data_IF_962202799586
#
_entry.id   IF_962202799586
#
_cell.length_a   1.000
_cell.length_b   1.000
_cell.length_c   1.000
_cell.angle_alpha   90.00
_cell.angle_beta   90.00
_cell.angle_gamma   90.00
#
_symmetry.space_group_name_H-M   'P 1'
#
loop_
_entity.id
_entity.type
_entity.pdbx_description
1 polymer ?
#
# COMPACT_ATOMS: atom_id res chain seq x y z
N UNK A 1 -5.72 10.33 -21.97
CA UNK A 1 -4.81 9.52 -22.34
C UNK A 1 -4.66 8.45 -21.59
N UNK A 2 -4.64 7.20 -22.95
CA UNK A 2 -5.44 5.71 -22.45
C UNK A 2 -5.15 5.44 -21.26
N UNK A 3 -5.82 4.36 -20.31
CA UNK A 3 -5.04 4.04 -19.17
C UNK A 3 -6.06 2.31 -19.42
N UNK A 4 -4.96 1.37 -19.44
CA UNK A 4 -4.95 -0.15 -19.63
C UNK A 4 -5.13 -0.95 -18.24
N UNK A 5 -5.97 -1.17 -17.54
CA UNK A 5 -6.64 -1.77 -16.32
C UNK A 5 -7.46 -3.13 -16.20
N UNK A 6 -6.78 -3.74 -14.62
CA UNK A 6 -8.21 -4.33 -14.38
C UNK A 6 -9.37 -3.97 -13.91
N UNK A 7 -10.25 -4.43 -13.74
CA UNK A 7 -11.67 -3.74 -13.60
C UNK A 7 -11.39 -3.16 -12.14
N UNK A 8 -11.49 -3.85 -11.07
CA UNK A 8 -11.06 -3.13 -9.52
C UNK A 8 -9.96 -2.05 -9.71
N UNK A 9 -9.00 -1.91 -10.49
CA UNK A 9 -8.02 -1.04 -10.87
C UNK A 9 -8.48 0.18 -10.98
N UNK A 10 -9.04 -0.20 -12.36
CA UNK A 10 -9.94 1.11 -12.90
C UNK A 10 -10.76 1.75 -12.04
N UNK A 11 -11.18 1.05 -10.80
CA UNK A 11 -12.44 2.03 -9.95
C UNK A 11 -11.29 2.46 -9.42
N UNK A 12 -10.20 1.91 -8.53
CA UNK A 12 -9.24 2.74 -7.51
C UNK A 12 -8.83 3.56 -8.22
N UNK A 13 -8.07 3.26 -9.43
CA UNK A 13 -7.86 4.89 -10.36
C UNK A 13 -8.91 5.77 -10.48
N UNK A 14 -9.79 5.55 -10.84
CA UNK A 14 -10.68 6.32 -11.27
C UNK A 14 -11.21 7.84 -10.07
N UNK A 15 -11.62 6.84 -9.00
CA UNK A 15 -12.08 7.72 -7.55
C UNK A 15 -10.63 8.83 -7.60
N UNK A 16 -9.49 8.50 -7.68
CA UNK A 16 -8.47 9.13 -7.70
C UNK A 16 -8.32 10.01 -8.88
N UNK A 17 -9.01 10.19 -10.11
CA UNK A 17 -9.12 11.11 -10.95
C UNK A 17 -9.72 12.33 -10.71
N UNK A 18 -11.00 11.51 -9.99
CA UNK A 18 -12.55 12.52 -10.11
C UNK A 18 -11.78 13.39 -8.87
N UNK A 19 -10.73 12.89 -7.71
CA UNK A 19 -10.40 13.71 -6.86
C UNK A 19 -9.38 15.05 -7.51
N UNK A 20 -9.12 15.13 -8.61
CA UNK A 20 -7.94 15.74 -9.32
C UNK A 20 -8.75 16.45 -10.39
N UNK A 21 -10.24 15.79 -10.49
CA UNK A 21 -10.98 16.29 -11.89
C UNK A 21 -10.43 15.86 -13.21
N UNK A 22 -9.63 15.01 -13.45
CA UNK A 22 -9.26 14.34 -14.95
C UNK A 22 -9.96 13.09 -15.07
N UNK A 23 -10.66 12.38 -14.42
CA UNK A 23 -11.50 11.11 -15.00
C UNK A 23 -12.48 11.54 -16.56
N UNK A 24 -12.74 12.89 -16.23
CA UNK A 24 -13.22 13.11 -17.56
C UNK A 24 -12.39 13.28 -19.16
N UNK A 25 -11.31 13.22 -18.74
CA UNK A 25 -10.14 13.55 -19.89
C UNK A 25 -9.04 12.24 -20.24
N UNK A 26 -9.63 10.91 -19.22
CA UNK A 26 -9.19 9.73 -19.50
C UNK A 26 -10.06 8.71 -19.51
N UNK A 27 -8.67 8.16 -21.09
CA UNK A 27 -9.88 7.13 -21.22
C UNK A 27 -9.62 5.47 -20.84
N UNK A 28 -10.59 4.87 -20.04
CA UNK A 28 -10.29 3.41 -19.53
C UNK A 28 -11.11 2.31 -20.44
N UNK A 29 -9.89 1.60 -20.76
CA UNK A 29 -9.84 0.03 -21.07
C UNK A 29 -9.22 -0.82 -20.01
N UNK A 30 -10.53 -1.87 -19.87
CA UNK A 30 -11.09 -2.89 -19.15
C UNK A 30 -9.65 -4.21 -19.81
N UNK A 31 -9.24 -4.92 -19.20
CA UNK A 31 -7.74 -5.52 -19.44
C UNK A 31 -8.05 -6.83 -18.52
N UNK A 32 -8.14 -8.09 -19.13
CA UNK A 32 -8.30 -9.35 -18.33
C UNK A 32 -6.91 -10.09 -18.44
N UNK A 33 -6.96 -11.63 -18.01
CA UNK A 33 -6.11 -11.91 -18.16
C UNK A 33 -5.91 -12.88 -19.09
N UNK A 34 -4.81 -13.21 -20.26
CA UNK A 34 -4.74 -13.79 -21.25
C UNK A 34 -5.21 -13.00 -22.72
N UNK A 35 -5.49 -11.13 -22.18
CA UNK A 35 -6.28 -10.55 -23.18
C UNK A 35 -5.28 -10.02 -24.00
N UNK A 36 -4.89 -10.17 -25.23
CA UNK A 36 -4.02 -9.77 -25.87
C UNK A 36 -4.48 -8.13 -26.54
N UNK A 37 -3.12 -7.77 -25.99
CA UNK A 37 -3.56 -5.98 -26.62
C UNK A 37 -2.22 -5.43 -27.47
N UNK A 38 -2.51 -4.77 -28.26
CA UNK A 38 -1.25 -4.35 -29.02
C UNK A 38 -1.41 -3.18 -29.07
N UNK A 39 -0.23 -2.52 -28.57
CA UNK A 39 -0.21 -0.91 -28.85
C UNK A 39 1.56 -0.83 -29.79
N UNK A 40 0.93 -0.29 -30.70
CA UNK A 40 2.41 -0.51 -32.16
C UNK A 40 2.68 -1.54 -31.97
N UNK A 41 4.04 -1.08 -31.94
CA UNK A 41 5.18 -2.66 -32.00
C UNK A 41 5.03 -3.65 -30.89
N UNK A 42 3.98 -3.04 -29.62
CA UNK A 42 4.05 -4.54 -28.85
C UNK A 42 2.62 -5.09 -28.72
N UNK A 43 3.12 -6.22 -28.15
CA UNK A 43 2.05 -6.89 -27.83
C UNK A 43 2.00 -7.15 -26.16
N UNK A 44 0.64 -6.62 -25.85
CA UNK A 44 1.07 -6.74 -24.10
C UNK A 44 0.22 -8.20 -23.83
N UNK A 45 0.39 -9.06 -22.80
CA UNK A 45 -0.72 -9.92 -22.32
C UNK A 45 -0.47 -10.29 -21.14
N UNK A 46 -2.04 -9.60 -20.55
CA UNK A 46 -1.84 -9.92 -18.87
C UNK A 46 -2.16 -11.37 -18.35
N UNK A 47 -1.33 -11.63 -17.30
CA UNK A 47 -1.24 -12.60 -16.92
C UNK A 47 -1.90 -12.52 -15.82
N UNK A 48 -2.44 -13.54 -14.82
CA UNK A 48 -3.32 -13.55 -13.29
C UNK A 48 -1.81 -13.98 -12.37
N UNK A 49 -1.43 -12.89 -11.68
CA UNK A 49 -0.81 -13.67 -10.50
C UNK A 49 -1.93 -13.32 -9.08
N UNK A 50 -1.29 -13.68 -8.06
CA UNK A 50 -2.12 -13.64 -6.68
C UNK A 50 -1.60 -12.42 -6.10
N UNK A 51 -2.12 -11.68 -4.97
CA UNK A 51 -1.61 -10.60 -4.34
C UNK A 51 -2.56 -10.69 -3.28
N UNK A 52 -2.44 -9.03 -2.61
CA UNK A 52 -3.42 -8.55 -1.81
C UNK A 52 -4.65 -8.19 -2.08
N UNK A 53 -4.76 -7.79 -3.62
CA UNK A 53 -6.00 -6.94 -3.90
C UNK A 53 -6.48 -7.98 -5.59
N UNK A 54 -7.83 -8.05 -5.11
CA UNK A 54 -8.27 -8.64 -6.88
C UNK A 54 -7.70 -8.45 -7.73
N UNK A 55 -7.54 -9.45 -9.02
CA UNK A 55 -7.27 -9.02 -10.50
C UNK A 55 -5.55 -8.75 -10.38
N UNK A 56 -5.15 -8.71 -9.60
CA UNK A 56 -3.27 -9.00 -10.02
C UNK A 56 -3.03 -8.84 -11.04
N UNK A 57 -2.41 -8.09 -11.71
CA UNK A 57 -1.78 -8.71 -13.09
C UNK A 57 -0.09 -8.79 -13.11
N UNK A 58 0.49 -10.05 -13.78
CA UNK A 58 1.89 -9.81 -14.69
C UNK A 58 1.25 -9.14 -15.86
N UNK A 59 2.33 -8.85 -16.67
CA UNK A 59 2.30 -8.32 -18.59
C UNK A 59 3.68 -9.21 -19.03
N UNK A 60 3.78 -9.96 -19.77
CA UNK A 60 3.90 -10.47 -20.45
C UNK A 60 4.01 -9.26 -21.96
N UNK A 61 5.34 -8.55 -22.32
CA UNK A 61 5.56 -7.43 -23.07
C UNK A 61 6.12 -8.07 -24.16
N UNK A 62 5.69 -8.51 -25.22
CA UNK A 62 6.44 -8.84 -26.55
C UNK A 62 6.48 -7.66 -28.07
N UNK A 63 7.48 -7.35 -28.17
CA UNK A 63 8.34 -6.30 -28.95
C UNK A 63 9.13 -7.19 -29.81
N UNK A 64 9.91 -6.26 -30.63
CA UNK A 64 10.85 -6.80 -31.56
C UNK A 64 12.13 -7.40 -31.57
N UNK A 65 12.12 -6.52 -30.30
CA UNK A 65 13.91 -6.96 -29.04
C UNK A 65 13.69 -8.37 -28.85
N UNK A 66 12.13 -8.98 -28.42
CA UNK A 66 12.06 -9.99 -27.65
C UNK A 66 11.02 -9.76 -26.53
N UNK A 67 10.53 -10.90 -25.84
CA UNK A 67 9.70 -10.64 -24.95
C UNK A 67 10.07 -10.19 -23.13
N UNK A 68 9.34 -9.34 -22.79
CA UNK A 68 9.83 -9.11 -21.37
C UNK A 68 8.57 -9.11 -20.22
N UNK A 69 9.28 -9.79 -19.30
CA UNK A 69 8.15 -10.19 -18.36
C UNK A 69 8.43 -9.36 -17.32
N UNK A 70 7.00 -8.74 -16.87
CA UNK A 70 7.25 -7.75 -15.44
C UNK A 70 5.73 -8.22 -14.54
N UNK A 71 6.32 -8.78 -13.43
CA UNK A 71 5.42 -9.90 -12.53
C UNK A 71 4.87 -8.64 -12.13
N UNK A 72 4.47 -7.51 -11.91
CA UNK A 72 3.65 -6.63 -10.97
C UNK A 72 4.19 -7.26 -9.52
N UNK A 73 3.23 -7.08 -8.09
CA UNK A 73 3.38 -7.27 -7.07
C UNK A 73 2.52 -8.72 -7.20
N UNK A 74 3.44 -9.86 -6.57
CA UNK A 74 3.06 -11.11 -6.57
C UNK A 74 3.06 -11.81 -5.60
N UNK A 75 2.56 -12.98 -5.30
CA UNK A 75 2.70 -14.16 -4.49
C UNK A 75 2.21 -15.46 -5.36
N UNK A 76 2.46 -16.71 -4.48
CA UNK A 76 1.53 -18.21 -5.69
C UNK A 76 0.80 -18.50 -3.96
N UNK A 77 -0.69 -18.14 -4.24
CA UNK A 77 -1.12 -18.98 -3.24
C UNK A 77 -2.12 -19.97 -3.78
N UNK A 78 -1.74 -21.47 -3.71
CA UNK A 78 -2.38 -22.68 -4.06
C UNK A 78 -3.88 -22.45 -3.72
N UNK A 79 -4.37 -21.45 -2.29
CA UNK A 79 -5.31 -22.29 -1.70
C UNK A 79 -5.93 -20.54 -1.48
N UNK A 80 -6.28 -20.07 -2.85
CA UNK A 80 -6.45 -18.79 -2.66
C UNK A 80 -7.95 -18.48 -1.75
N UNK A 81 -8.40 -17.36 -1.54
CA UNK A 81 -9.95 -16.87 -1.36
C UNK A 81 -10.88 -17.44 -2.10
N UNK A 82 -12.07 -17.61 -1.86
CA UNK A 82 -12.81 -17.87 -2.48
C UNK A 82 -13.43 -16.89 -3.67
N UNK A 83 -13.52 -16.76 -4.78
CA UNK A 83 -13.37 -16.52 -6.22
C UNK A 83 -12.38 -16.05 -6.85
N UNK A 84 -11.04 -16.28 -5.83
CA UNK A 84 -9.53 -16.16 -6.65
C UNK A 84 -9.14 -17.33 -7.16
N UNK A 85 -8.09 -16.82 -8.94
CA UNK A 85 -7.48 -17.99 -9.15
C UNK A 85 -6.32 -18.14 -8.55
N UNK A 86 -5.54 -19.11 -8.68
CA UNK A 86 -4.21 -19.56 -8.52
C UNK A 86 -3.48 -18.86 -9.90
N UNK A 87 -2.45 -17.98 -9.02
CA UNK A 87 -1.12 -17.28 -10.09
C UNK A 87 -0.81 -18.14 -11.18
N UNK A 88 -1.12 -17.67 -12.25
CA UNK A 88 -0.92 -18.66 -13.59
C UNK A 88 0.29 -18.93 -14.15
N UNK A 89 0.88 -19.63 -13.55
CA UNK A 89 2.29 -20.51 -13.42
C UNK A 89 2.32 -20.75 -15.31
N UNK A 90 1.38 -21.72 -15.68
CA UNK A 90 1.71 -22.02 -16.82
C UNK A 90 1.68 -21.30 -18.13
N UNK A 91 1.11 -20.04 -17.99
CA UNK A 91 1.17 -19.37 -19.04
C UNK A 91 2.83 -18.49 -18.71
N UNK A 92 3.34 -17.94 -17.70
CA UNK A 92 4.88 -17.82 -17.34
C UNK A 92 5.68 -19.14 -17.91
N UNK A 93 5.69 -20.38 -17.43
CA UNK A 93 6.41 -21.01 -18.40
C UNK A 93 6.18 -21.00 -19.88
N UNK A 94 5.33 -21.42 -20.55
CA UNK A 94 4.68 -20.89 -21.41
C UNK A 94 5.92 -19.80 -22.29
N UNK A 95 6.05 -19.08 -21.73
CA UNK A 95 6.74 -17.35 -21.86
C UNK A 95 8.08 -17.92 -22.28
N UNK A 96 8.96 -18.54 -20.79
CA UNK A 96 9.88 -19.41 -20.90
C UNK A 96 10.47 -20.02 -21.76
N UNK A 97 9.69 -21.25 -22.39
CA UNK A 97 9.67 -21.91 -23.62
C UNK A 97 10.24 -21.35 -24.67
N UNK A 98 9.34 -19.99 -24.99
CA UNK A 98 9.18 -19.57 -26.03
C UNK A 98 10.57 -18.52 -25.67
N UNK A 99 11.25 -18.49 -25.12
CA UNK A 99 12.31 -17.33 -24.58
C UNK A 99 11.75 -16.05 -24.27
N UNK A 100 12.15 -16.09 -22.89
CA UNK A 100 12.15 -14.59 -22.63
C UNK A 100 13.59 -13.63 -22.04
N UNK A 101 13.09 -12.20 -22.84
CA UNK A 101 14.83 -11.68 -22.87
C UNK A 101 14.74 -11.08 -21.54
N UNK A 102 13.94 -10.33 -21.07
CA UNK A 102 14.31 -9.99 -19.73
C UNK A 102 13.06 -10.29 -18.59
N UNK A 103 13.19 -10.37 -17.07
CA UNK A 103 12.04 -10.73 -16.46
C UNK A 103 12.42 -8.76 -15.42
N UNK A 104 11.45 -8.93 -14.83
CA UNK A 104 11.55 -7.75 -13.76
C UNK A 104 10.64 -8.51 -12.64
N UNK A 105 10.97 -8.45 -11.48
CA UNK A 105 9.93 -9.44 -10.62
C UNK A 105 10.30 -8.32 -9.45
N UNK A 106 9.12 -8.24 -8.38
CA UNK A 106 9.04 -8.13 -7.65
C UNK A 106 9.95 -8.51 -5.83
N UNK A 107 10.60 -7.76 -5.42
CA UNK A 107 11.53 -8.16 -4.59
C UNK A 107 11.42 -7.87 -2.51
N UNK A 108 10.02 -7.39 -2.82
CA UNK A 108 10.21 -7.17 -1.59
C UNK A 108 10.16 -8.22 -0.23
N UNK A 109 9.56 -9.33 -0.56
CA UNK A 109 10.21 -10.35 0.31
C UNK A 109 11.58 -10.98 -0.11
N UNK A 110 11.96 -10.36 -0.69
CA UNK A 110 13.31 -11.41 -1.29
C UNK A 110 14.79 -11.67 0.31
N UNK A 111 14.18 -11.40 1.46
CA UNK A 111 14.79 -11.41 2.35
C UNK A 111 14.45 -12.76 3.36
N UNK A 112 13.19 -13.31 3.02
CA UNK A 112 12.22 -13.89 3.73
C UNK A 112 12.36 -15.68 2.85
N UNK A 113 13.33 -16.65 3.16
CA UNK A 113 13.27 -17.68 3.38
C UNK A 113 12.03 -18.72 3.12
N UNK A 114 11.59 -19.58 2.02
CA UNK A 114 9.98 -20.24 2.24
C UNK A 114 9.48 -19.59 1.15
N UNK A 115 8.25 -20.32 1.31
CA UNK A 115 6.95 -19.58 0.73
C UNK A 115 6.25 -18.79 1.40
N UNK A 116 5.25 -17.84 1.15
CA UNK A 116 4.28 -16.67 1.45
C UNK A 116 3.05 -17.88 2.24
N UNK A 117 2.77 -17.81 3.19
CA UNK A 117 1.58 -17.70 4.11
C UNK A 117 0.11 -17.61 2.61
N UNK A 118 -0.54 -18.47 2.73
CA UNK A 118 -2.08 -18.78 2.30
C UNK A 118 -3.12 -17.71 3.09
N UNK A 119 -3.72 -16.80 2.51
CA UNK A 119 -4.74 -15.63 2.87
C UNK A 119 -5.69 -16.65 3.97
N UNK A 120 -5.99 -17.85 3.27
CA UNK A 120 -6.99 -19.05 4.33
C UNK A 120 -6.36 -18.82 5.81
N UNK A 121 -4.99 -19.06 5.92
CA UNK A 121 -4.51 -19.27 7.24
C UNK A 121 -4.93 -17.68 8.04
N UNK A 122 -5.12 -16.57 7.11
CA UNK A 122 -5.33 -15.31 8.12
C UNK A 122 -6.97 -15.54 8.51
N UNK A 123 -7.56 -16.24 7.44
CA UNK A 123 -9.08 -16.12 7.79
C UNK A 123 -9.49 -16.81 8.69
N UNK A 124 -8.54 -18.43 9.12
CA UNK A 124 -8.39 -19.03 10.74
C UNK A 124 -8.28 -18.05 11.75
N UNK A 125 -6.95 -17.33 11.43
CA UNK A 125 -6.45 -16.71 12.38
C UNK A 125 -7.41 -15.69 12.92
N UNK A 126 -8.11 -14.61 12.19
CA UNK A 126 -9.34 -13.94 12.41
C UNK A 126 -10.17 -14.45 12.97
N UNK A 127 -10.82 -15.72 12.53
CA UNK A 127 -11.87 -16.53 12.89
C UNK A 127 -11.82 -16.50 14.70
N UNK A 128 -10.87 -17.24 14.94
CA UNK A 128 -10.33 -17.66 16.09
C UNK A 128 -10.14 -16.41 17.00
N UNK A 129 -10.04 -14.89 16.73
CA UNK A 129 -9.92 -13.81 17.47
C UNK A 129 -11.67 -13.04 17.66
N UNK A 130 -11.69 -13.40 16.65
CA UNK A 130 -13.73 -12.94 16.97
C UNK A 130 -14.64 -14.25 17.79
N UNK A 131 -13.67 -15.42 17.84
CA UNK A 131 -14.41 -16.25 19.00
C UNK A 131 -13.95 -15.83 20.35
N UNK A 132 -12.57 -14.97 20.65
CA UNK A 132 -12.13 -14.42 21.91
C UNK A 132 -12.54 -13.36 22.10
N UNK A 133 -12.86 -12.30 20.84
CA UNK A 133 -13.45 -11.43 21.40
C UNK A 133 -14.59 -11.09 22.31
N UNK A 134 -15.72 -12.21 22.37
CA UNK A 134 -17.03 -12.59 22.82
C UNK A 134 -17.54 -11.70 22.77
N UNK A 135 -17.92 -10.89 24.16
CA UNK A 135 -19.45 -9.59 23.88
C UNK A 135 -18.58 -8.33 24.09
N UNK A 136 -17.36 -8.59 23.50
CA UNK A 136 -16.33 -7.16 22.97
C UNK A 136 -17.14 -6.18 21.52
N UNK A 137 -16.53 -5.21 21.41
CA UNK A 137 -16.84 -4.81 19.90
C UNK A 137 -15.78 -5.23 19.41
N UNK A 138 -15.89 -5.44 17.92
CA UNK A 138 -14.80 -5.96 17.19
C UNK A 138 -14.37 -4.49 16.50
N UNK A 139 -13.02 -4.14 16.87
CA UNK A 139 -12.65 -2.93 15.49
C UNK A 139 -11.47 -4.00 14.92
N UNK A 140 -11.65 -3.85 13.68
CA UNK A 140 -10.07 -4.37 12.60
C UNK A 140 -9.37 -3.27 11.81
N UNK A 141 -8.78 -2.73 11.87
CA UNK A 141 -7.84 -1.84 11.22
C UNK A 141 -6.90 -2.87 10.53
N UNK A 142 -7.43 -2.43 8.66
CA UNK A 142 -6.45 -2.54 7.43
C UNK A 142 -6.52 -1.88 6.99
N UNK A 143 -6.04 -2.39 4.91
CA UNK A 143 -5.12 -1.65 4.04
C UNK A 143 -6.75 -1.91 3.50
N UNK A 144 -7.62 -0.52 2.64
CA UNK A 144 -8.68 0.03 2.83
C UNK A 144 -8.38 -0.52 0.91
N UNK A 145 -7.32 -0.77 0.32
CA UNK A 145 -7.16 -1.67 -0.88
C UNK A 145 -7.51 -3.28 -0.84
N UNK A 146 -7.09 -3.60 0.26
CA UNK A 146 -7.42 -5.32 0.53
C UNK A 146 -8.73 -5.96 0.56
N UNK A 147 -9.18 -5.48 -0.52
CA UNK A 147 -10.64 -6.18 -0.81
C UNK A 147 -11.10 -7.23 -0.16
N UNK A 148 -10.59 -8.45 -0.38
CA UNK A 148 -10.07 -9.81 0.28
C UNK A 148 -10.42 -9.81 1.81
N UNK A 149 -9.77 -9.13 3.00
CA UNK A 149 -9.50 -8.59 4.47
C UNK A 149 -11.05 -8.34 4.36
N UNK A 150 -11.59 -7.46 3.56
CA UNK A 150 -12.66 -6.78 4.24
C UNK A 150 -13.67 -7.49 3.96
N UNK A 151 -13.93 -8.43 3.06
CA UNK A 151 -14.54 -9.69 2.82
C UNK A 151 -14.58 -10.75 3.81
N UNK A 152 -13.58 -10.97 4.38
CA UNK A 152 -13.34 -11.72 5.30
C UNK A 152 -13.67 -11.44 6.63
N UNK A 153 -13.51 -10.13 7.13
CA UNK A 153 -14.16 -9.66 8.53
C UNK A 153 -15.90 -9.44 8.39
N UNK A 154 -16.57 -9.46 6.82
CA UNK A 154 -18.12 -9.00 6.58
C UNK A 154 -18.41 -10.58 6.99
N UNK A 155 -18.12 -11.51 6.17
CA UNK A 155 -18.60 -13.32 6.62
C UNK A 155 -18.26 -13.31 7.68
N UNK A 156 -17.55 -13.16 8.33
CA UNK A 156 -17.39 -13.64 10.20
C UNK A 156 -18.48 -12.51 10.96
N UNK A 157 -18.57 -11.50 10.66
CA UNK A 157 -19.81 -10.56 11.00
C UNK A 157 -20.91 -11.47 10.66
N UNK A 158 -21.37 -11.53 9.57
CA UNK A 158 -22.55 -12.66 9.26
C UNK A 158 -22.77 -13.65 10.04
N UNK A 159 -21.50 -14.42 10.35
CA UNK A 159 -21.49 -15.49 10.77
C UNK A 159 -21.91 -15.43 12.28
N UNK A 160 -21.38 -14.48 13.04
CA UNK A 160 -21.37 -14.38 14.63
C UNK A 160 -22.66 -13.28 14.53
N UNK A 161 -23.33 -12.86 13.69
CA UNK A 161 -24.58 -12.04 13.89
C UNK A 161 -24.84 -10.75 14.47
N UNK A 162 -23.25 -9.96 13.90
CA UNK A 162 -22.65 -8.67 13.70
C UNK A 162 -23.08 -7.53 13.06
N UNK A 163 -23.31 -6.51 12.93
CA UNK A 163 -23.31 -5.91 12.09
C UNK A 163 -21.64 -4.83 11.39
N UNK A 164 -21.92 -4.67 10.41
CA UNK A 164 -20.43 -3.88 10.19
C UNK A 164 -20.23 -2.28 9.66
N UNK A 165 -19.74 -1.58 10.57
CA UNK A 165 -19.73 -0.23 10.26
C UNK A 165 -18.46 -0.07 9.27
N UNK A 166 -18.14 0.70 8.83
CA UNK A 166 -17.21 1.63 7.78
C UNK A 166 -16.63 2.51 8.23
N UNK A 167 -15.41 2.76 8.67
CA UNK A 167 -14.62 4.09 8.95
C UNK A 167 -13.66 4.43 8.34
N UNK A 168 -13.14 5.83 7.75
CA UNK A 168 -12.25 6.21 6.57
C UNK A 168 -12.69 6.15 5.29
N UNK A 169 -12.06 7.73 5.25
CA UNK A 169 -12.77 7.91 3.96
C UNK A 169 -12.06 6.95 2.89
N UNK A 170 -11.24 6.62 2.28
CA UNK A 170 -11.05 5.58 1.62
C UNK A 170 -11.32 4.04 2.01
N UNK A 171 -12.00 3.81 3.11
CA UNK A 171 -12.09 2.53 3.54
C UNK A 171 -13.54 2.37 2.93
N UNK A 172 -14.12 3.32 3.30
CA UNK A 172 -15.72 3.76 2.83
C UNK A 172 -16.25 4.02 1.22
N UNK A 173 -15.11 4.31 0.21
CA UNK A 173 -14.78 4.70 -1.00
C UNK A 173 -14.57 3.56 -1.75
N UNK A 174 -13.54 2.73 -0.94
CA UNK A 174 -12.85 1.74 -1.68
C UNK A 174 -14.02 0.48 -1.55
N UNK A 175 -15.04 0.13 -0.31
CA UNK A 175 -16.03 -0.53 0.26
C UNK A 175 -17.15 -0.28 -0.86
N UNK A 176 -17.44 0.72 -1.17
CA UNK A 176 -18.44 0.92 -2.13
C UNK A 176 -18.52 0.96 -3.32
N UNK A 177 -17.24 1.00 -3.93
CA UNK A 177 -16.51 0.76 -5.62
C UNK A 177 -16.73 -0.89 -5.28
N UNK A 178 -16.13 -1.48 -4.33
CA UNK A 178 -15.68 -3.23 -4.70
C UNK A 178 -17.32 -3.57 -4.75
N UNK A 179 -18.54 -3.36 -3.82
CA UNK A 179 -19.67 -3.79 -3.86
C UNK A 179 -20.26 -3.25 -5.12
N UNK A 180 -20.30 -2.10 -6.01
CA UNK A 180 -20.83 -1.69 -7.46
C UNK A 180 -20.23 -2.48 -8.40
N UNK A 181 -18.69 -3.25 -8.22
CA UNK A 181 -18.18 -3.49 -9.16
C UNK A 181 -18.10 -5.50 -8.83
N UNK A 182 -19.09 -5.66 -7.59
CA UNK A 182 -19.03 -7.36 -7.42
C UNK A 182 -17.93 -7.94 -7.27
N UNK A 183 -17.21 -7.24 -6.62
CA UNK A 183 -15.49 -7.82 -5.46
C UNK A 183 -16.13 -7.89 -4.17
N UNK A 184 -16.99 -7.35 -3.98
CA UNK A 184 -17.64 -7.66 -2.27
C UNK A 184 -18.85 -7.59 -2.25
N UNK A 185 -19.61 -8.41 -1.40
CA UNK A 185 -20.85 -9.15 -1.06
C UNK A 185 -21.35 -9.03 0.46
N UNK A 186 -21.91 -8.17 0.30
CA UNK A 186 -22.31 -8.15 1.71
C UNK A 186 -24.12 -7.57 1.74
N UNK A 187 -25.38 -8.76 2.65
CA UNK A 187 -26.16 -8.60 2.18
C UNK A 187 -26.75 -6.76 3.24
N UNK A 188 -27.94 -6.03 2.70
CA UNK A 188 -28.43 -5.16 3.14
C UNK A 188 -28.26 -4.43 4.57
N UNK A 189 -28.70 -5.72 5.38
CA UNK A 189 -29.12 -5.47 6.86
C UNK A 189 -28.27 -6.26 7.57
N UNK A 190 -26.48 -6.50 7.25
CA UNK A 190 -25.23 -6.32 7.81
C UNK A 190 -24.99 -5.12 7.92
N UNK A 191 -24.94 -4.28 6.92
CA UNK A 191 -23.95 -2.79 6.75
C UNK A 191 -25.13 -1.60 7.37
N UNK A 192 -23.94 -1.08 8.19
CA UNK A 192 -24.70 0.01 9.05
C UNK A 192 -23.48 1.55 8.79
N UNK A 193 -24.39 2.42 9.04
CA UNK A 193 -23.48 3.84 8.70
C UNK A 193 -22.65 3.52 10.03
N UNK A 194 -21.77 4.58 9.74
CA UNK A 194 -21.00 4.85 11.13
C UNK A 194 -21.55 5.60 12.58
N UNK A 195 -22.68 6.04 11.56
CA UNK A 195 -23.50 7.52 12.89
C UNK A 195 -24.34 6.23 13.28
N UNK A 196 -24.69 5.27 12.62
CA UNK A 196 -25.91 4.11 13.31
C UNK A 196 -24.79 3.77 14.65
N UNK A 197 -23.50 3.06 14.50
CA UNK A 197 -23.27 2.36 15.47
C UNK A 197 -23.35 2.06 16.68
N UNK A 198 -23.49 3.28 17.52
CA UNK A 198 -24.15 3.85 18.87
C UNK A 198 -25.80 3.07 19.13
N UNK A 199 -26.32 2.94 17.87
CA UNK A 199 -27.99 2.60 18.03
C UNK A 199 -27.55 0.80 18.43
N UNK A 200 -26.62 -0.03 18.49
CA UNK A 200 -26.28 -1.22 18.51
C UNK A 200 -25.18 -1.56 19.77
N UNK A 201 -25.48 -2.67 20.58
CA UNK A 201 -24.80 -3.04 21.73
C UNK A 201 -23.65 -3.40 20.85
N UNK A 202 -22.16 -3.43 22.18
CA UNK A 202 -20.85 -3.58 21.76
C UNK A 202 -21.00 -4.83 21.00
N UNK A 203 -21.47 -6.21 21.60
CA UNK A 203 -21.12 -7.21 21.28
C UNK A 203 -22.26 -7.66 19.84
N UNK A 204 -22.86 -6.55 19.43
CA UNK A 204 -23.64 -6.86 17.84
C UNK A 204 -22.75 -5.85 17.12
N UNK A 205 -21.61 -5.21 17.29
CA UNK A 205 -20.42 -4.32 16.15
C UNK A 205 -19.38 -5.39 15.71
N UNK A 206 -19.19 -4.63 14.30
CA UNK A 206 -17.76 -4.79 14.06
C UNK A 206 -17.26 -3.52 12.90
N UNK A 207 -16.28 -3.16 13.23
CA UNK A 207 -15.71 -1.66 13.12
C UNK A 207 -14.61 -1.66 12.04
N UNK A 208 -14.65 -1.73 10.78
CA UNK A 208 -13.66 -1.91 9.42
C UNK A 208 -13.12 -0.62 9.46
N UNK A 209 -11.59 -0.08 9.50
CA UNK A 209 -11.33 1.04 10.09
C UNK A 209 -9.65 1.00 9.31
N UNK A 210 -9.35 2.73 8.66
CA UNK A 210 -8.30 2.63 8.14
C UNK A 210 -7.09 3.25 9.51
N UNK A 211 -5.87 2.91 8.92
CA UNK A 211 -4.80 3.62 9.88
C UNK A 211 -4.02 1.78 11.01
N UNK A 212 -4.57 1.34 10.16
CA UNK A 212 -3.55 0.12 10.16
C UNK A 212 -1.83 0.67 10.35
N UNK A 213 -0.83 1.65 9.24
CA UNK A 213 0.29 2.01 9.48
C UNK A 213 0.37 3.23 10.42
N UNK A 214 -0.45 3.33 11.49
CA UNK A 214 -0.45 4.72 12.19
C UNK A 214 -0.65 6.20 11.71
N UNK A 215 -1.11 5.95 10.12
CA UNK A 215 -0.98 7.49 9.81
C UNK A 215 -1.96 8.81 10.97
N UNK A 216 -1.65 9.82 10.79
CA UNK A 216 -2.02 10.90 11.98
C UNK A 216 -3.46 11.09 11.74
N UNK A 217 -4.14 11.30 11.20
CA UNK A 217 -5.28 11.42 10.12
C UNK A 217 -6.40 10.50 10.23
N UNK A 218 -5.67 9.25 10.49
CA UNK A 218 -6.39 8.11 10.13
C UNK A 218 -7.76 7.54 10.81
N UNK A 219 -8.45 6.58 10.93
CA UNK A 219 -9.48 6.77 11.77
C UNK A 219 -8.83 6.35 13.00
N UNK A 220 -8.28 5.07 13.38
CA UNK A 220 -7.85 4.38 13.95
C UNK A 220 -6.76 5.01 14.60
N UNK A 221 -6.01 6.05 14.10
CA UNK A 221 -5.02 7.21 15.08
C UNK A 221 -5.91 8.29 16.09
N UNK A 222 -7.35 8.71 14.85
CA UNK A 222 -7.93 9.61 15.81
C UNK A 222 -8.59 8.77 17.05
N UNK A 223 -9.52 7.63 16.91
CA UNK A 223 -9.66 6.50 18.01
C UNK A 223 -8.57 6.60 19.41
N UNK A 224 -7.51 6.57 18.91
CA UNK A 224 -6.63 6.20 19.92
C UNK A 224 -5.69 7.78 20.98
N UNK A 225 -6.65 8.36 20.14
CA UNK A 225 -6.48 9.94 20.42
C UNK A 225 -7.37 10.45 21.49
N UNK A 226 -8.54 9.55 21.58
CA UNK A 226 -9.80 9.96 21.74
C UNK A 226 -10.81 11.17 20.79
N UNK A 227 -10.08 11.01 19.84
CA UNK A 227 -10.44 12.65 18.95
C UNK A 227 -10.98 11.93 17.91
N UNK A 228 -11.92 10.36 18.15
CA UNK A 228 -12.83 10.16 16.90
C UNK A 228 -13.72 11.07 17.16
N UNK A 229 -15.27 11.45 16.04
CA UNK A 229 -16.25 11.65 16.31
C UNK A 229 -17.38 10.96 17.24
N UNK A 230 -17.83 9.61 16.47
CA UNK A 230 -18.55 8.85 16.68
C UNK A 230 -18.39 7.47 17.67
N UNK A 231 -16.64 7.16 18.08
CA UNK A 231 -16.57 5.98 18.18
C UNK A 231 -15.59 6.74 19.66
N UNK A 232 -15.80 6.02 20.67
CA UNK A 232 -14.67 6.29 21.76
C UNK A 232 -14.44 5.12 22.27
N UNK A 233 -12.78 4.44 22.24
CA UNK A 233 -12.55 3.65 22.57
C UNK A 233 -12.27 3.22 24.05
N UNK A 234 -13.11 1.95 24.55
CA UNK A 234 -12.66 1.49 25.68
C UNK A 234 -12.32 0.27 25.93
N UNK A 235 -12.63 -0.62 27.36
CA UNK A 235 -12.30 -2.09 28.32
C UNK A 235 -13.21 -2.46 27.25
N UNK A 236 -14.22 -2.22 26.64
CA UNK A 236 -15.46 -3.24 25.97
C UNK A 236 -15.10 -3.23 24.87
N UNK A 237 -13.99 -2.86 24.27
CA UNK A 237 -13.05 -2.81 22.53
C UNK A 237 -11.94 -4.15 22.35
N UNK A 238 -11.95 -4.92 21.20
CA UNK A 238 -11.17 -5.50 20.97
C UNK A 238 -10.66 -5.18 19.70
N UNK A 239 -9.75 -4.69 19.94
CA UNK A 239 -9.01 -4.36 18.65
C UNK A 239 -8.00 -5.19 17.50
N UNK A 240 -8.18 -5.54 16.35
CA UNK A 240 -7.43 -6.46 15.76
C UNK A 240 -6.52 -4.88 14.39
N UNK A 241 -5.26 -5.20 14.56
CA UNK A 241 -4.29 -4.62 13.36
C UNK A 241 -4.02 -5.56 12.54
N UNK A 242 -5.01 -5.93 11.51
CA UNK A 242 -4.44 -6.60 10.61
C UNK A 242 -3.67 -6.23 9.30
N UNK A 243 -2.46 -5.91 9.57
CA UNK A 243 -1.21 -5.53 8.63
C UNK A 243 -0.04 -5.32 9.28
N UNK A 244 1.18 -5.33 8.75
CA UNK A 244 2.61 -5.34 9.04
C UNK A 244 3.14 -3.43 9.07
N UNK A 245 3.38 -3.27 10.04
CA UNK A 245 4.01 -2.01 10.06
C UNK A 245 4.95 -1.86 8.54
N UNK A 246 4.22 -0.70 7.61
CA UNK A 246 5.27 -0.72 6.59
C UNK A 246 6.75 -0.03 7.12
N UNK A 247 8.00 -0.44 6.63
CA UNK A 247 9.67 0.51 7.27
C UNK A 247 9.25 1.84 7.56
N UNK A 248 10.00 2.40 8.71
CA UNK A 248 9.55 3.55 8.68
C UNK A 248 8.23 4.17 9.21
N UNK A 249 7.42 3.06 9.56
CA UNK A 249 5.99 3.71 10.12
C UNK A 249 6.29 2.38 11.59
N UNK A 250 7.35 2.16 11.70
CA UNK A 250 7.11 0.96 13.35
C UNK A 250 7.23 1.91 14.50
N UNK A 251 7.36 3.50 14.88
CA UNK A 251 7.02 4.16 15.81
C UNK A 251 5.75 4.57 15.35
N UNK A 252 5.09 5.20 14.42
CA UNK A 252 3.78 6.17 14.39
C UNK A 252 2.85 4.45 14.81
N UNK A 253 2.68 3.18 14.64
CA UNK A 253 2.33 2.15 14.95
C UNK A 253 2.43 1.73 16.07
N UNK A 254 3.52 1.95 16.73
CA UNK A 254 3.64 1.66 18.47
C UNK A 254 3.17 2.97 18.96
N UNK A 255 2.63 4.16 18.44
CA UNK A 255 2.38 5.51 19.32
C UNK A 255 0.71 4.78 19.50
N UNK A 256 0.15 4.45 18.29
CA UNK A 256 -1.63 4.38 18.21
C UNK A 256 -1.90 3.04 19.12
N UNK A 257 -1.13 2.07 18.77
CA UNK A 257 -1.33 1.02 19.88
C UNK A 257 -1.24 1.11 21.50
N UNK A 258 -0.18 2.05 21.81
CA UNK A 258 0.32 2.43 23.02
C UNK A 258 -1.26 3.30 23.36
N UNK A 259 -1.41 3.68 22.59
CA UNK A 259 -3.11 5.03 22.71
C UNK A 259 -3.93 3.92 23.08
N UNK A 260 -4.69 3.07 22.03
CA UNK A 260 -5.74 2.36 22.32
C UNK A 260 -5.73 1.59 23.43
N UNK A 261 -4.44 0.51 24.26
CA UNK A 261 -4.30 -0.02 25.43
C UNK A 261 -4.20 1.13 26.29
N UNK A 262 -3.78 2.19 26.67
CA UNK A 262 -3.94 3.06 27.51
C UNK A 262 -5.52 3.70 27.75
N UNK A 263 -6.45 3.40 26.53
CA UNK A 263 -7.75 3.15 26.73
C UNK A 263 -8.47 2.50 26.94
N UNK A 264 -7.96 1.36 27.65
CA UNK A 264 -8.43 -0.31 28.36
C UNK A 264 -8.87 -1.56 27.26
N UNK A 265 -8.30 -0.82 26.45
CA UNK A 265 -8.91 -1.59 24.72
C UNK A 265 -8.09 -3.00 25.19
N UNK A 266 -8.23 -4.18 23.97
CA UNK A 266 -7.73 -5.00 24.15
C UNK A 266 -6.89 -5.08 22.76
N UNK A 267 -5.77 -5.25 22.88
CA UNK A 267 -5.24 -5.06 20.84
C UNK A 267 -4.33 -6.00 20.64
N UNK A 268 -4.71 -6.43 19.90
CA UNK A 268 -4.05 -7.07 19.13
C UNK A 268 -3.12 -7.08 17.78
N UNK A 269 -1.82 -6.99 17.60
CA UNK A 269 -1.17 -6.31 16.68
C UNK A 269 0.07 -7.27 16.41
N UNK A 270 0.88 -7.16 15.10
CA UNK A 270 2.07 -7.65 14.61
C UNK A 270 2.06 -9.51 14.69
N UNK A 271 3.19 -10.31 15.85
CA UNK A 271 3.01 -11.35 14.96
C UNK A 271 1.93 -12.08 16.63
N UNK A 272 1.69 -11.82 16.93
CA UNK A 272 0.40 -12.09 18.28
C UNK A 272 -0.06 -13.22 17.93
N UNK A 273 -0.49 -12.74 16.70
CA UNK A 273 -1.74 -14.20 15.58
C UNK A 273 -1.55 -13.72 14.41
N UNK A 274 -1.85 -14.97 13.60
CA UNK A 274 -1.74 -14.93 12.07
C UNK A 274 -3.03 -14.12 11.49
N UNK A 275 -3.03 -12.95 11.62
CA UNK A 275 -3.67 -11.70 11.39
C UNK A 275 -3.24 -11.06 9.87
N UNK A 276 -2.18 -11.03 9.55
CA UNK A 276 -1.66 -10.43 8.22
C UNK A 276 -0.74 -12.03 7.41
N UNK A 277 -1.02 -11.80 6.01
CA UNK A 277 0.20 -12.88 5.67
C UNK A 277 0.75 -11.20 4.15
N UNK A 278 2.08 -11.62 3.90
CA UNK A 278 2.00 -10.58 2.42
C UNK A 278 1.30 -11.06 1.65
N UNK A 279 1.31 -10.10 0.55
CA UNK A 279 0.87 -10.00 -0.83
C UNK A 279 2.10 -10.54 -1.90
N UNK A 280 3.46 -10.51 -1.36
CA UNK A 280 4.64 -10.66 -1.91
C UNK A 280 5.61 -11.99 -1.88
N UNK A 281 5.95 -12.35 -2.86
CA UNK A 281 6.59 -13.82 -2.55
C UNK A 281 7.75 -13.48 -2.03
N UNK A 282 7.96 -14.47 -1.35
CA UNK A 282 9.15 -15.48 -0.24
C UNK A 282 10.41 -15.68 -1.43
N UNK A 283 11.11 -16.26 -0.78
CA UNK A 283 12.46 -16.30 -2.17
C UNK A 283 12.04 -17.58 -2.79
N UNK A 284 10.85 -18.86 -2.13
CA UNK A 284 11.10 -20.03 -3.20
C UNK A 284 10.26 -19.65 -3.90
N UNK A 285 9.25 -18.50 -3.78
CA UNK A 285 8.18 -18.12 -4.97
C UNK A 285 8.69 -17.16 -6.32
N UNK A 286 9.76 -16.98 -5.64
CA UNK A 286 11.00 -15.88 -6.79
C UNK A 286 12.05 -16.61 -7.28
N UNK A 287 12.55 -17.75 -6.75
CA UNK A 287 13.26 -19.01 -7.16
C UNK A 287 11.67 -19.27 -8.86
N UNK A 288 11.00 -20.02 -8.56
CA UNK A 288 9.92 -20.67 -9.12
C UNK A 288 9.31 -19.96 -10.66
N UNK A 289 9.53 -18.40 -10.09
CA UNK A 289 9.66 -17.24 -11.00
C UNK A 289 10.97 -17.29 -11.85
N UNK A 290 11.77 -17.34 -11.78
CA UNK A 290 13.12 -17.08 -12.14
C UNK A 290 12.89 -18.31 -13.08
N UNK A 291 12.67 -19.72 -12.43
CA UNK A 291 12.84 -21.29 -13.11
C UNK A 291 12.12 -21.21 -14.27
N UNK A 292 10.70 -20.85 -14.06
CA UNK A 292 9.75 -20.88 -14.94
C UNK A 292 9.93 -20.36 -16.38
N UNK A 293 10.03 -18.12 -16.03
CA UNK A 293 10.58 -17.52 -16.93
C UNK A 293 11.78 -17.41 -17.56
N UNK A 294 12.65 -18.36 -17.05
CA UNK A 294 14.35 -18.84 -17.33
C UNK A 294 14.83 -17.56 -18.35
N UNK A 295 14.73 -16.21 -17.85
CA UNK A 295 14.87 -15.29 -18.60
C UNK A 295 16.59 -14.68 -19.11
N UNK A 296 16.60 -14.33 -20.14
CA UNK A 296 18.21 -13.91 -20.63
C UNK A 296 18.97 -13.06 -19.54
N UNK A 297 18.22 -11.59 -19.29
CA UNK A 297 18.60 -10.64 -18.21
C UNK A 297 17.23 -10.82 -17.11
N UNK A 298 18.28 -10.32 -15.90
CA UNK A 298 17.38 -10.27 -14.19
C UNK A 298 17.20 -8.90 -14.04
N UNK A 299 16.17 -8.01 -13.55
CA UNK A 299 16.22 -7.11 -13.20
C UNK A 299 15.26 -7.01 -11.84
N UNK A 300 15.95 -7.64 -10.55
CA UNK A 300 15.16 -6.80 -9.45
C UNK A 300 14.44 -5.62 -9.53
N UNK A 301 13.23 -5.70 -9.02
CA UNK A 301 12.12 -4.89 -9.26
C UNK A 301 11.51 -4.57 -7.41
N UNK A 302 10.68 -3.07 -7.10
CA UNK A 302 10.14 -3.33 -6.29
C UNK A 302 10.41 -3.60 -4.72
N UNK A 303 11.21 -2.51 -4.37
CA UNK A 303 11.98 -3.25 -3.26
C UNK A 303 13.17 -2.35 -3.01
N UNK A 304 13.79 -2.54 -1.61
CA UNK A 304 14.75 -1.54 -1.03
C UNK A 304 16.20 -2.30 -1.29
N UNK A 305 17.26 -1.41 -2.09
CA UNK A 305 18.56 -2.00 -2.46
C UNK A 305 18.66 -3.14 -1.92
N UNK A 306 18.65 -3.32 -0.50
CA UNK A 306 19.08 -4.96 0.47
C UNK A 306 18.05 -6.04 0.07
N UNK A 307 16.48 -5.62 -0.75
CA UNK A 307 15.80 -6.62 -1.03
C UNK A 307 16.25 -6.91 -2.01
N UNK A 308 16.64 -6.03 -3.05
CA UNK A 308 16.62 -6.15 -4.61
C UNK A 308 18.32 -6.54 -4.85
N UNK A 309 19.25 -6.38 -3.95
CA UNK A 309 20.20 -6.94 -3.75
C UNK A 309 20.01 -8.66 -3.40
N UNK A 310 19.29 -8.71 -2.42
CA UNK A 310 19.15 -10.32 -2.08
C UNK A 310 18.24 -11.24 -3.03
N UNK A 311 17.20 -10.76 -3.77
CA UNK A 311 16.84 -11.55 -5.19
C UNK A 311 17.86 -11.21 -6.05
N UNK A 312 18.46 -10.38 -6.63
CA UNK A 312 19.80 -11.09 -7.31
C UNK A 312 20.96 -12.07 -7.24
N UNK A 313 21.55 -12.34 -6.03
CA UNK A 313 21.93 -13.07 -4.90
C UNK A 313 21.22 -14.71 -5.45
N UNK A 314 20.04 -14.13 -5.36
CA UNK A 314 18.79 -15.98 -5.15
C UNK A 314 19.16 -16.16 -6.73
N UNK A 315 18.87 -15.06 -7.66
CA UNK A 315 18.92 -15.13 -9.53
C UNK A 315 20.47 -15.96 -9.50
N UNK A 316 21.89 -15.13 -9.07
CA UNK A 316 22.61 -16.01 -9.25
C UNK A 316 23.15 -16.88 -8.71
N UNK A 317 22.83 -17.67 -7.43
CA UNK A 317 22.63 -18.93 -7.12
C UNK A 317 22.27 -20.33 -7.59
N UNK A 318 20.83 -19.79 -8.73
CA UNK A 318 20.35 -20.54 -9.51
C UNK A 318 21.61 -21.24 -10.24
N UNK A 319 22.25 -20.11 -11.03
CA UNK A 319 23.27 -20.81 -11.69
C UNK A 319 23.12 -21.07 -13.58
N UNK A 320 21.86 -20.33 -14.05
CA UNK A 320 21.59 -20.52 -15.16
C UNK A 320 21.37 -19.00 -15.90
N UNK A 321 21.36 -17.71 -15.08
CA UNK A 321 21.62 -16.95 -15.56
C UNK A 321 23.27 -15.97 -15.26
N UNK A 322 23.59 -15.38 -16.11
CA UNK A 322 24.98 -15.20 -16.25
C UNK A 322 25.17 -13.71 -14.93
N UNK A 323 26.38 -13.82 -14.17
CA UNK A 323 26.35 -12.43 -12.76
C UNK A 323 26.15 -11.46 -13.98
N UNK A 324 26.81 -11.15 -15.04
CA UNK A 324 26.71 -9.70 -15.77
C UNK A 324 25.39 -9.64 -16.50
N UNK A 325 24.62 -10.03 -16.40
CA UNK A 325 23.24 -9.96 -17.26
C UNK A 325 21.78 -10.12 -15.69
N UNK A 326 22.57 -10.01 -14.55
CA UNK A 326 21.45 -9.70 -13.50
C UNK A 326 22.11 -8.07 -12.66
N UNK A 327 21.17 -7.37 -13.32
CA UNK A 327 21.14 -5.90 -13.14
C UNK A 327 19.96 -5.27 -11.86
N UNK A 328 21.05 -4.30 -11.06
CA UNK A 328 20.07 -4.03 -9.35
C UNK A 328 19.96 -2.28 -10.04
N UNK A 329 19.26 -1.79 -10.77
CA UNK A 329 18.60 -0.30 -11.32
C UNK A 329 18.51 0.72 -10.36
N UNK A 330 18.89 1.63 -10.48
CA UNK A 330 18.56 2.61 -9.77
C UNK A 330 17.43 3.87 -10.56
N UNK A 331 16.22 4.21 -9.52
CA UNK A 331 15.40 4.86 -9.89
C UNK A 331 15.94 6.30 -11.09
N UNK A 332 15.70 6.62 -12.14
CA UNK A 332 16.02 7.46 -13.37
C UNK A 332 17.06 6.39 -14.43
N UNK A 333 17.35 5.87 -14.07
CA UNK A 333 18.19 5.12 -14.63
C UNK A 333 17.40 4.62 -16.09
N UNK A 334 18.19 4.90 -17.51
CA UNK A 334 17.13 3.97 -18.54
C UNK A 334 18.34 3.12 -19.20
N UNK A 335 17.44 1.71 -18.90
CA UNK A 335 17.85 1.00 -19.49
C UNK A 335 17.36 0.30 -20.63
N UNK A 336 18.16 0.58 -22.28
CA UNK A 336 18.34 -0.21 -23.17
C UNK A 336 18.08 -1.66 -23.44
N UNK A 337 17.36 -2.76 -23.97
CA UNK A 337 17.18 -4.16 -23.86
C UNK A 337 17.33 -4.45 -25.69
N UNK A 338 18.03 -4.84 -26.30
CA UNK A 338 18.21 -5.91 -27.36
C UNK A 338 18.63 -6.74 -27.70
N UNK A 339 18.47 -7.73 -28.58
CA UNK A 339 18.89 -8.81 -29.26
C UNK A 339 20.30 -8.88 -29.14
N UNK A 340 20.97 -7.66 -29.05
CA UNK A 340 22.83 -8.17 -28.78
C UNK A 340 23.08 -7.80 -26.85
N UNK A 341 22.48 -7.42 -26.71
CA UNK A 341 22.81 -6.99 -24.72
C UNK A 341 21.70 -6.00 -23.92
N UNK A 342 22.02 -5.79 -22.84
CA UNK A 342 21.87 -5.17 -21.99
C UNK A 342 22.79 -3.83 -21.79
N UNK A 343 22.67 -2.36 -21.82
CA UNK A 343 23.05 -1.16 -21.51
C UNK A 343 22.33 -0.13 -21.00
N UNK A 344 23.37 0.56 -19.86
CA UNK A 344 22.71 1.69 -19.45
C UNK A 344 23.01 2.79 -20.00
N UNK A 345 22.30 3.65 -21.08
CA UNK A 345 22.49 4.93 -22.04
C UNK A 345 22.86 5.97 -21.19
N UNK A 346 21.82 6.53 -20.41
CA UNK A 346 21.39 7.67 -19.71
C UNK A 346 20.45 7.58 -18.08
N UNK A 347 20.55 8.45 -17.67
CA UNK A 347 20.07 8.78 -16.70
C UNK A 347 18.60 9.96 -16.43
N UNK A 348 17.57 9.82 -16.22
CA UNK A 348 16.45 11.18 -15.99
C UNK A 348 16.71 11.78 -14.46
N UNK A 349 16.49 12.82 -14.44
CA UNK A 349 16.46 13.18 -13.02
C UNK A 349 15.31 12.44 -11.96
N UNK A 350 15.79 12.05 -11.48
CA UNK A 350 14.74 10.89 -10.27
C UNK A 350 15.04 11.09 -8.99
N UNK A 351 13.83 11.51 -8.03
CA UNK A 351 14.03 11.95 -6.27
C UNK A 351 12.79 12.68 -6.36
N UNK A 352 13.41 13.19 -4.97
CA UNK A 352 11.75 13.83 -4.06
C UNK A 352 12.02 15.02 -4.85
N UNK A 353 10.71 15.80 -5.49
CA UNK A 353 10.70 16.81 -5.94
C UNK A 353 10.17 17.89 -5.12
N UNK A 354 10.19 18.36 -4.12
CA UNK A 354 9.52 19.26 -2.88
C UNK A 354 8.12 20.23 -3.81
N UNK A 355 7.39 20.59 -3.13
CA UNK A 355 6.29 21.64 -4.19
C UNK A 355 6.08 22.14 -2.57
N UNK A 356 5.77 23.27 -3.01
CA UNK A 356 5.41 24.54 -1.88
C UNK A 356 4.08 25.06 -2.57
N UNK A 357 3.22 24.74 -2.31
CA UNK A 357 2.24 25.64 -3.02
C UNK A 357 1.94 25.92 -4.49
N UNK A 358 2.09 27.16 -5.35
CA UNK A 358 2.71 26.92 -6.64
C UNK A 358 4.20 26.73 -6.59
N UNK A 359 4.92 26.93 -6.23
CA UNK A 359 6.52 26.62 -6.11
C UNK A 359 7.07 25.05 -6.24
N UNK A 360 7.91 24.40 -7.68
CA UNK A 360 7.82 23.20 -7.13
C UNK A 360 9.26 23.46 -8.10
N UNK A 361 10.45 22.58 -7.17
CA UNK A 361 11.54 22.36 -6.95
C UNK A 361 12.31 23.32 -6.37
N UNK A 362 11.53 24.69 -6.27
CA UNK A 362 12.29 26.02 -5.09
C UNK A 362 12.64 25.58 -4.26
N UNK A 363 12.16 25.05 -3.47
CA UNK A 363 12.42 24.06 -1.82
C UNK A 363 13.17 23.77 -1.44
N UNK A 364 14.45 24.71 -1.77
CA UNK A 364 16.08 24.48 -1.15
C UNK A 364 16.36 23.67 0.42
N UNK A 365 17.72 23.45 0.45
CA UNK A 365 18.21 23.11 1.74
C UNK A 365 17.97 24.28 2.60
N UNK A 366 18.29 25.33 2.52
CA UNK A 366 18.44 26.44 3.19
C UNK A 366 16.60 26.72 4.06
N UNK A 367 16.10 26.54 3.09
CA UNK A 367 14.27 26.88 3.27
C UNK A 367 14.17 26.10 3.94
N UNK A 368 14.08 24.54 3.44
CA UNK A 368 14.05 23.13 4.82
C UNK A 368 14.67 23.96 6.14
N UNK A 369 16.08 23.97 6.73
CA UNK A 369 16.75 24.19 7.50
C UNK A 369 16.05 25.27 8.23
N UNK A 370 15.44 26.39 7.40
CA UNK A 370 15.17 27.72 8.25
C UNK A 370 14.09 27.48 8.91
N UNK A 371 13.10 26.17 8.13
CA UNK A 371 11.47 26.22 8.28
C UNK A 371 11.93 25.19 9.53
N UNK A 372 13.02 24.20 9.76
CA UNK A 372 13.39 23.63 10.88
C UNK A 372 13.52 24.03 12.23
N UNK A 373 14.43 25.11 11.97
CA UNK A 373 14.29 26.14 13.30
C UNK A 373 13.50 26.57 13.60
N UNK A 374 12.56 26.99 12.89
CA UNK A 374 11.74 28.45 13.33
C UNK A 374 10.32 27.54 13.66
N UNK A 375 10.05 25.89 13.52
CA UNK A 375 9.28 24.85 14.19
C UNK A 375 9.76 24.34 15.46
N UNK A 376 11.44 24.32 15.77
CA UNK A 376 11.44 24.46 17.31
C UNK A 376 12.30 25.49 18.14
N UNK A 377 12.13 26.72 17.23
CA UNK A 377 12.65 27.87 18.30
C UNK A 377 11.75 28.86 18.36
N UNK A 378 10.99 29.00 16.97
CA UNK A 378 9.50 29.81 17.16
C UNK A 378 10.61 31.44 16.53
N UNK A 379 9.65 32.26 16.38
CA UNK A 379 10.00 33.26 15.85
C UNK A 379 9.11 34.94 16.96
N UNK A 380 10.49 35.44 17.46
CA UNK A 380 10.24 36.90 17.91
C UNK A 380 10.13 37.78 16.68
N UNK A 381 9.49 38.67 16.13
CA UNK A 381 9.51 40.10 16.00
C UNK A 381 9.55 41.28 16.59
N UNK A 382 10.44 41.86 17.08
CA UNK A 382 10.45 43.56 17.72
C UNK A 382 10.18 44.32 16.69
N UNK A 383 9.26 45.17 16.76
CA UNK A 383 9.38 46.46 15.62
C UNK A 383 9.18 47.67 16.25
N UNK A 384 10.54 48.41 16.57
CA UNK A 384 10.17 49.92 16.88
C UNK A 384 10.36 51.11 16.22
N UNK A 385 9.60 52.63 16.29
CA UNK A 385 10.43 53.53 15.45
C UNK A 385 11.32 54.32 16.32
N UNK A 386 12.02 54.46 15.97
CA UNK A 386 13.51 55.05 16.27
C UNK A 386 13.54 56.87 15.49
N UNK A 387 13.70 57.86 16.68
CA UNK A 387 14.11 58.81 16.04
C UNK A 387 15.70 58.70 15.22
N UNK A 388 16.14 59.22 14.38
CA UNK A 388 17.08 58.93 13.69
C UNK A 388 18.35 60.45 13.60
N UNK A 389 17.54 60.80 14.32
CA UNK A 389 18.83 62.38 15.06
C UNK A 389 19.17 62.45 16.49
N UNK A 390 18.25 61.33 17.48
CA UNK A 390 18.68 61.66 18.55
C UNK A 390 18.97 59.85 19.21
N UNK A 391 18.27 58.85 18.44
CA UNK A 391 18.26 57.79 18.95
C UNK A 391 17.01 56.93 19.85
N UNK A 392 16.38 58.46 20.18
CA UNK A 392 15.04 58.08 21.02
C UNK A 392 14.05 57.16 20.43
N UNK A 393 13.25 56.04 21.18
CA UNK A 393 12.39 55.36 20.38
C UNK A 393 11.00 56.59 20.72
N UNK A 394 10.44 56.65 19.50
CA UNK A 394 9.23 57.22 19.24
C UNK A 394 8.10 56.05 19.17
N UNK A 395 7.84 55.04 18.90
CA UNK A 395 6.85 53.89 19.28
C UNK A 395 7.40 52.62 19.18
N UNK A 396 6.94 51.48 19.99
CA UNK A 396 7.22 50.37 20.30
C UNK A 396 8.10 50.39 21.50
N UNK A 397 8.37 49.14 21.47
CA UNK A 397 8.60 48.09 20.60
C UNK A 397 7.68 47.29 20.72
N UNK A 398 6.67 47.07 19.76
CA UNK A 398 5.98 46.34 19.50
C UNK A 398 6.30 44.60 18.92
N UNK A 399 5.61 43.28 19.78
CA UNK A 399 6.33 42.23 20.32
C UNK A 399 5.51 41.23 19.19
N UNK A 400 5.52 40.95 18.54
CA UNK A 400 4.74 39.76 17.81
C UNK A 400 5.53 37.82 17.78
N UNK A 401 5.27 37.47 18.25
CA UNK A 401 5.66 36.00 18.27
C UNK A 401 4.75 34.56 17.60
N UNK A 402 5.64 33.96 17.19
CA UNK A 402 5.07 33.06 16.58
C UNK A 402 5.50 31.03 16.94
N UNK A 403 4.92 30.08 17.29
CA UNK A 403 5.73 29.13 17.31
C UNK A 403 5.80 28.81 18.72
N UNK A 404 5.50 29.69 19.64
CA UNK A 404 6.05 29.66 20.75
C UNK A 404 4.82 28.69 21.82
N UNK A 405 4.90 27.67 23.01
CA UNK A 405 3.84 27.70 23.43
C UNK A 405 3.77 28.56 24.59
N UNK A 406 2.35 29.36 24.59
CA UNK A 406 2.31 29.73 25.62
C UNK A 406 2.04 28.93 27.25
N UNK A 407 3.13 28.80 27.84
CA UNK A 407 2.66 28.18 29.47
C UNK A 407 2.31 29.24 30.30
#
# INVERSE_FOLDING_TARGET
MPIYAARLTIGLIKNKLEEHGLASSTIFHEIRPRQKVTLGCFTVEPIHVNHSIPDSLAFAIDCPAGVVIHTGDFKVDYTPLSGDAVTDLPTIAEYGRRGVLALLADSTNAERPGFTATEQTVAEGVRSLFAKAGKRRIIVATFASNIYRVQQIIDLAIESGRKVAVSGRSMVSNTEMARELGYLHAPDNVLITIDEINKYPPEKVVLITTGSQGEPLSALSRMAQASHRQVRVGPNDFIIISARPIPGNEKTVTKVVNGLLSLGAEVIYENMYDTHVSGHACQEEQKLMLTLAHPQYFLPVHGEFKQLKRHAETAEHLGYIPRQNIYIAENGQNIRLSADGMAIENTVTAGAVMVDGYGVGDVGNVVLRDRHHLSEDGIIIVTAAIDGSNGQVLSGPDLVSRGFVYV
#
